data_IF_963177717948
#
_entry.id   IF_963177717948
#
_cell.length_a   1.000
_cell.length_b   1.000
_cell.length_c   1.000
_cell.angle_alpha   90.00
_cell.angle_beta   90.00
_cell.angle_gamma   90.00
#
_symmetry.space_group_name_H-M   'P 1'
#
loop_
_entity.id
_entity.type
_entity.pdbx_description
1 polymer ?
#
# COMPACT_ATOMS: atom_id res chain seq x y z
N UNK A 1 -19.55 2.02 9.76
CA UNK A 1 -18.24 1.90 10.84
C UNK A 1 -18.22 0.66 10.84
N UNK A 2 -19.16 0.08 11.85
CA UNK A 2 -19.76 -1.64 11.53
C UNK A 2 -18.97 -2.35 10.91
N UNK A 3 -19.72 -2.53 9.67
CA UNK A 3 -19.15 -2.87 8.29
C UNK A 3 -18.00 -3.35 7.97
N UNK A 4 -17.12 -2.32 7.90
CA UNK A 4 -15.93 -2.02 7.81
C UNK A 4 -15.04 -2.89 8.49
N UNK A 5 -15.38 -2.72 9.93
CA UNK A 5 -14.77 -3.13 11.52
C UNK A 5 -14.71 -4.43 11.12
N UNK A 6 -16.15 -5.41 10.71
CA UNK A 6 -16.38 -6.64 10.65
C UNK A 6 -15.33 -7.20 9.30
N UNK A 7 -15.25 -6.75 8.07
CA UNK A 7 -14.59 -7.38 6.83
C UNK A 7 -12.87 -7.29 7.29
N UNK A 8 -12.62 -6.31 8.05
CA UNK A 8 -10.75 -6.59 9.05
C UNK A 8 -11.21 -7.24 9.27
N UNK A 9 -11.68 -8.04 10.91
CA UNK A 9 -11.67 -8.61 11.45
C UNK A 9 -11.88 -9.91 10.46
N UNK A 10 -12.70 -10.47 9.73
CA UNK A 10 -12.84 -11.15 8.87
C UNK A 10 -11.57 -11.78 7.86
N UNK A 11 -10.95 -10.63 7.26
CA UNK A 11 -9.75 -10.90 7.14
C UNK A 11 -8.44 -11.16 7.65
N UNK A 12 -8.75 -10.77 8.87
CA UNK A 12 -7.55 -10.86 9.93
C UNK A 12 -7.42 -12.34 9.96
N UNK A 13 -8.51 -12.72 10.61
CA UNK A 13 -9.01 -14.54 10.89
C UNK A 13 -8.47 -15.12 9.19
N UNK A 14 -9.11 -14.95 8.24
CA UNK A 14 -8.71 -15.72 7.04
C UNK A 14 -6.78 -15.86 6.72
N UNK A 15 -6.39 -14.75 7.11
CA UNK A 15 -4.90 -14.79 7.01
C UNK A 15 -4.29 -15.49 8.64
N UNK A 16 -4.73 -15.74 9.50
CA UNK A 16 -4.19 -16.50 10.57
C UNK A 16 -4.46 -17.65 10.50
N UNK A 17 -5.89 -18.06 9.56
CA UNK A 17 -5.98 -19.57 9.06
C UNK A 17 -4.85 -19.89 8.51
N UNK A 18 -4.27 -19.26 6.97
CA UNK A 18 -3.65 -19.37 5.79
C UNK A 18 -2.14 -19.63 6.42
N UNK A 19 -1.75 -18.80 7.37
CA UNK A 19 -0.58 -19.19 8.66
C UNK A 19 -0.56 -20.13 9.03
N UNK A 20 -1.62 -20.60 9.87
CA UNK A 20 -1.68 -22.25 10.30
C UNK A 20 -2.20 -23.59 9.77
N UNK A 21 -2.55 -23.34 8.51
CA UNK A 21 -2.62 -24.10 7.66
C UNK A 21 -1.58 -25.09 7.37
N UNK A 22 -1.18 -26.38 7.26
CA UNK A 22 0.08 -27.01 7.04
C UNK A 22 0.14 -26.95 4.94
N UNK A 23 1.26 -27.41 5.19
CA UNK A 23 1.78 -27.53 3.23
C UNK A 23 0.95 -28.11 2.29
N UNK A 24 0.60 -29.43 2.73
CA UNK A 24 -0.42 -30.33 1.94
C UNK A 24 -1.96 -30.21 2.22
N UNK A 25 -2.51 -28.75 2.57
CA UNK A 25 -3.90 -29.07 3.13
C UNK A 25 -4.39 -27.33 1.53
N UNK A 26 -4.13 -28.24 0.13
CA UNK A 26 -3.86 -27.56 -0.64
C UNK A 26 -5.50 -27.02 -0.86
N UNK A 27 -6.35 -27.91 -0.80
CA UNK A 27 -7.82 -27.51 -0.95
C UNK A 27 -8.26 -26.45 -0.44
N UNK A 28 -8.04 -26.58 1.45
CA UNK A 28 -8.26 -25.47 2.52
C UNK A 28 -7.71 -23.91 1.86
N UNK A 29 -6.56 -24.31 1.54
CA UNK A 29 -5.83 -23.14 1.24
C UNK A 29 -6.35 -22.41 0.34
N UNK A 30 -6.70 -23.07 -1.22
CA UNK A 30 -7.34 -22.43 -1.91
C UNK A 30 -8.72 -21.56 -1.62
N UNK A 31 -9.52 -22.81 -1.19
CA UNK A 31 -11.11 -21.62 -0.32
C UNK A 31 -10.87 -20.49 0.40
N UNK A 32 -9.86 -20.24 1.31
CA UNK A 32 -9.09 -19.43 1.84
C UNK A 32 -8.81 -18.27 1.02
N UNK A 33 -8.02 -18.49 0.29
CA UNK A 33 -7.21 -17.83 -0.76
C UNK A 33 -8.60 -17.04 -1.48
N UNK A 34 -9.63 -17.58 -2.25
CA UNK A 34 -10.65 -16.86 -2.65
C UNK A 34 -11.19 -16.47 -1.83
N UNK A 35 -11.58 -16.76 -0.30
CA UNK A 35 -12.63 -15.87 0.67
C UNK A 35 -11.86 -14.29 1.07
N UNK A 36 -10.38 -14.52 0.91
CA UNK A 36 -9.40 -13.58 1.34
C UNK A 36 -9.82 -12.60 -0.15
N UNK A 37 -9.86 -13.10 -1.00
CA UNK A 37 -10.18 -11.93 -2.69
C UNK A 37 -11.21 -11.49 -2.13
N UNK A 38 -12.18 -12.17 -2.21
CA UNK A 38 -13.86 -11.80 -1.89
C UNK A 38 -13.78 -10.58 -0.66
N UNK A 39 -13.04 -10.95 0.36
CA UNK A 39 -13.16 -9.68 1.12
C UNK A 39 -12.53 -8.25 1.18
N UNK A 40 -11.33 -8.59 0.36
CA UNK A 40 -10.52 -7.62 0.04
C UNK A 40 -11.31 -7.18 -1.42
N UNK A 41 -12.26 -7.12 -2.28
CA UNK A 41 -13.02 -6.72 -3.31
C UNK A 41 -14.29 -6.12 -2.43
N UNK A 42 -14.65 -6.67 -1.12
CA UNK A 42 -15.85 -6.04 -0.16
C UNK A 42 -15.19 -5.14 0.24
N UNK A 43 -14.45 -4.83 0.72
CA UNK A 43 -13.83 -3.92 1.46
C UNK A 43 -13.30 -2.54 0.53
N UNK A 44 -12.52 -3.11 -0.64
CA UNK A 44 -12.42 -1.97 -1.80
C UNK A 44 -13.83 -1.30 -2.06
N UNK A 45 -15.00 -1.79 -2.24
CA UNK A 45 -16.09 -1.61 -2.56
C UNK A 45 -16.36 -0.46 -1.50
N UNK A 46 -16.49 -0.87 -0.35
CA UNK A 46 -16.56 -0.14 0.72
C UNK A 46 -15.93 1.37 0.68
N UNK A 47 -14.87 1.55 0.66
CA UNK A 47 -13.76 2.30 0.58
C UNK A 47 -14.18 3.45 -0.72
N UNK A 48 -14.83 2.80 -1.89
CA UNK A 48 -14.74 3.67 -3.05
C UNK A 48 -16.13 4.50 -2.83
N UNK A 49 -17.58 3.51 -1.97
CA UNK A 49 -18.62 4.05 -1.76
C UNK A 49 -18.24 5.41 -0.59
N UNK A 50 -17.39 4.97 0.06
CA UNK A 50 -17.05 6.36 1.42
C UNK A 50 -16.43 7.81 0.32
N UNK A 51 -15.86 7.32 -0.44
CA UNK A 51 -14.94 8.18 -1.17
C UNK A 51 -15.91 9.16 -2.13
N UNK A 52 -17.05 8.51 -3.13
CA UNK A 52 -17.84 9.09 -3.28
C UNK A 52 -18.87 9.61 -2.70
N UNK A 53 -18.90 9.32 -1.82
CA UNK A 53 -19.85 10.58 -0.90
C UNK A 53 -19.16 11.79 -0.61
N UNK A 54 -18.32 11.72 -0.38
CA UNK A 54 -17.34 12.60 -0.02
C UNK A 54 -17.16 13.95 -1.01
N UNK A 55 -17.18 15.45 -0.54
CA UNK A 55 -16.89 16.56 -1.53
C UNK A 55 -15.51 16.14 -2.13
N UNK A 56 -15.84 16.83 -3.32
CA UNK A 56 -13.92 16.76 -4.34
C UNK A 56 -13.00 17.49 -3.72
N UNK A 57 -13.33 18.91 -2.72
CA UNK A 57 -12.11 19.21 -1.73
C UNK A 57 -11.51 18.67 -1.22
N UNK A 58 -12.29 17.67 -0.33
CA UNK A 58 -11.72 16.99 0.56
C UNK A 58 -10.75 15.88 0.60
N UNK A 59 -11.74 15.73 -0.70
CA UNK A 59 -10.31 14.24 -1.72
C UNK A 59 -9.23 15.05 -2.52
N UNK A 60 -9.18 16.35 -2.84
CA UNK A 60 -8.13 17.01 -3.12
C UNK A 60 -7.11 17.13 -2.09
N UNK A 61 -7.86 18.09 -1.13
CA UNK A 61 -6.79 18.36 0.22
C UNK A 61 -5.95 17.15 0.76
N UNK A 62 -7.48 15.69 0.86
CA UNK A 62 -6.08 13.94 1.05
C UNK A 62 -5.24 14.04 0.13
N UNK A 63 -5.26 14.35 -1.65
CA UNK A 63 -4.73 13.91 -2.61
C UNK A 63 -3.37 14.85 -2.63
N UNK A 64 -3.10 16.12 -2.22
CA UNK A 64 -2.06 17.28 -2.20
C UNK A 64 -1.29 16.58 -0.99
N UNK A 65 -2.54 16.18 0.49
CA UNK A 65 -1.20 15.64 1.86
C UNK A 65 -0.50 14.39 1.56
N UNK A 66 -1.36 13.48 0.69
CA UNK A 66 -0.60 12.07 0.52
C UNK A 66 0.40 12.53 -0.73
N UNK A 67 0.19 13.26 -1.83
CA UNK A 67 1.51 13.94 -2.64
C UNK A 67 2.80 14.20 -1.70
N UNK A 68 2.50 14.97 -0.49
CA UNK A 68 3.46 15.95 -0.17
C UNK A 68 4.12 14.49 0.42
N UNK A 69 3.23 13.72 1.19
CA UNK A 69 4.19 12.56 1.90
C UNK A 69 5.04 11.90 1.15
N UNK A 70 4.42 11.56 0.04
CA UNK A 70 5.69 10.88 -1.34
C UNK A 70 6.94 11.33 -0.95
N UNK A 71 6.51 12.62 -1.52
CA UNK A 71 7.57 13.63 -1.66
C UNK A 71 8.85 13.58 -0.45
N UNK A 72 7.93 13.13 0.51
CA UNK A 72 8.85 13.48 2.23
C UNK A 72 9.77 12.23 2.07
N UNK A 73 9.08 10.77 1.67
CA UNK A 73 9.49 9.38 2.08
C UNK A 73 10.76 9.32 0.91
N UNK A 74 10.73 9.91 -0.02
CA UNK A 74 11.21 10.12 -1.55
C UNK A 74 12.95 10.54 -1.10
N UNK A 75 12.71 11.97 -0.51
CA UNK A 75 13.63 12.39 0.14
C UNK A 75 14.37 11.87 1.58
N UNK A 76 13.59 11.53 2.23
CA UNK A 76 14.29 10.41 2.94
C UNK A 76 15.01 9.78 2.57
N UNK A 77 14.75 8.87 1.87
CA UNK A 77 15.23 8.06 0.95
C UNK A 77 17.01 8.45 0.25
N UNK A 78 16.53 9.35 -0.55
CA UNK A 78 17.57 10.02 -1.08
C UNK A 78 18.52 10.20 0.10
N UNK A 79 18.61 10.75 0.94
CA UNK A 79 19.40 11.20 2.17
C UNK A 79 20.07 10.05 2.92
N UNK A 80 19.15 9.08 3.25
CA UNK A 80 19.58 7.67 3.88
C UNK A 80 20.93 7.19 2.94
N UNK A 81 20.48 6.70 1.46
CA UNK A 81 21.74 6.40 0.38
C UNK A 81 22.82 7.21 -0.06
N UNK A 82 22.81 8.43 0.65
CA UNK A 82 23.87 9.55 0.41
C UNK A 82 24.81 9.66 1.55
N UNK A 83 24.23 9.24 3.11
CA UNK A 83 24.98 8.67 4.40
C UNK A 83 25.48 7.85 4.10
N UNK A 84 24.88 6.20 3.25
CA UNK A 84 25.48 5.00 3.52
C UNK A 84 26.08 5.09 2.32
N UNK A 85 26.13 5.56 1.14
CA UNK A 85 26.67 5.80 -0.01
C UNK A 85 28.39 7.02 0.06
N UNK A 86 28.22 7.36 1.17
CA UNK A 86 29.39 8.56 1.37
C UNK A 86 31.03 7.58 1.93
N UNK A 87 30.37 6.42 2.32
CA UNK A 87 31.37 6.51 3.94
C UNK A 87 32.06 5.28 3.46
N UNK A 88 31.89 3.51 2.97
CA UNK A 88 32.17 2.88 3.41
C UNK A 88 32.27 2.24 1.62
N UNK A 89 33.20 2.51 1.09
CA UNK A 89 33.93 1.66 -0.21
C UNK A 89 34.62 0.84 0.33
N UNK A 90 34.51 -0.02 1.00
CA UNK A 90 35.69 -1.17 1.94
C UNK A 90 34.95 -2.79 1.95
N UNK A 91 34.89 -3.51 0.43
CA UNK A 91 34.52 -5.05 0.78
C UNK A 91 33.56 -5.32 1.35
N UNK A 92 32.60 -5.67 -0.14
CA UNK A 92 32.20 -6.84 -0.64
C UNK A 92 31.78 -7.07 -1.90
N UNK A 93 32.06 -6.96 -2.87
CA UNK A 93 31.41 -6.54 -4.44
C UNK A 93 31.07 -7.97 -4.79
N UNK A 94 30.20 -8.45 -4.54
CA UNK A 94 29.63 -9.57 -5.12
C UNK A 94 28.09 -9.42 -4.71
N UNK A 95 27.05 -8.51 -4.14
CA UNK A 95 25.75 -8.51 -3.67
C UNK A 95 25.15 -6.76 -3.52
N UNK A 96 25.73 -6.03 -4.11
CA UNK A 96 25.13 -4.68 -4.06
C UNK A 96 24.68 -4.26 -4.83
N UNK A 97 23.74 -5.13 -5.87
CA UNK A 97 22.43 -4.74 -6.51
C UNK A 97 20.80 -5.07 -5.90
N UNK A 98 21.39 -6.31 -5.60
CA UNK A 98 19.96 -7.03 -4.95
C UNK A 98 19.90 -6.40 -3.47
N UNK A 99 20.53 -6.23 -2.72
CA UNK A 99 20.89 -5.78 -1.44
C UNK A 99 20.53 -4.61 -1.27
N UNK A 100 20.82 -3.31 -2.18
CA UNK A 100 19.59 -1.87 -2.11
C UNK A 100 18.45 -2.00 -2.58
N UNK A 101 18.42 -2.66 -3.95
CA UNK A 101 16.70 -3.14 -4.31
C UNK A 101 15.62 -3.67 -2.93
N UNK A 102 16.10 -4.59 -2.37
CA UNK A 102 15.13 -5.40 -0.95
C UNK A 102 15.00 -4.48 -0.05
N UNK A 103 16.22 -3.51 0.61
CA UNK A 103 16.35 -2.14 1.69
C UNK A 103 15.73 -1.31 1.10
N UNK A 104 15.68 -0.45 -0.20
CA UNK A 104 14.71 0.52 -0.76
C UNK A 104 13.31 -0.22 -0.21
N UNK A 105 13.22 -1.69 -0.82
CA UNK A 105 11.40 -1.71 -0.82
C UNK A 105 11.00 -2.23 0.75
N UNK A 106 12.19 -3.05 1.28
CA UNK A 106 11.80 -3.36 2.88
C UNK A 106 11.20 -1.42 3.25
N UNK A 107 11.98 -0.71 3.41
CA UNK A 107 12.05 1.00 3.44
C UNK A 107 10.48 1.41 3.48
N UNK A 108 10.70 1.43 1.71
CA UNK A 108 9.08 1.45 1.51
C UNK A 108 7.89 1.23 2.28
N UNK A 109 8.13 -0.10 2.34
CA UNK A 109 6.98 -1.01 3.00
C UNK A 109 6.59 -0.81 4.36
N UNK A 110 8.14 -0.37 4.93
CA UNK A 110 8.00 -0.54 6.45
C UNK A 110 7.81 1.91 6.73
N UNK A 111 7.47 2.65 5.65
CA UNK A 111 6.79 3.82 5.88
C UNK A 111 5.59 3.85 4.69
N UNK A 112 4.74 2.32 4.60
CA UNK A 112 3.55 2.20 4.00
C UNK A 112 3.37 2.80 3.09
N UNK A 113 4.66 3.27 1.47
CA UNK A 113 4.38 4.44 0.92
C UNK A 113 3.52 3.29 -0.31
N UNK A 114 3.80 1.81 -0.56
CA UNK A 114 2.74 1.11 -0.96
C UNK A 114 1.46 1.75 -0.90
N UNK A 115 0.64 1.74 0.59
CA UNK A 115 -0.57 2.15 0.45
C UNK A 115 -0.91 3.64 0.51
N UNK A 116 -0.02 4.10 0.62
CA UNK A 116 -0.21 6.18 0.13
C UNK A 116 -0.45 6.03 -1.47
N UNK A 117 0.07 4.78 -1.99
CA UNK A 117 0.41 5.17 -3.66
C UNK A 117 -0.94 4.21 -4.07
N UNK A 118 -1.41 3.47 -3.32
CA UNK A 118 -2.61 2.72 -3.78
C UNK A 118 -4.23 3.95 -3.41
N UNK A 119 -3.72 4.52 -2.40
CA UNK A 119 -4.93 5.57 -1.91
C UNK A 119 -4.77 6.77 -3.17
N UNK A 120 -3.78 7.11 -3.40
CA UNK A 120 -3.87 8.42 -4.35
C UNK A 120 -4.52 7.94 -5.96
N UNK A 121 -4.20 6.55 -5.59
CA UNK A 121 -4.61 5.80 -7.53
C UNK A 121 -6.27 5.77 -6.95
N UNK A 122 -6.74 5.66 -5.79
CA UNK A 122 -8.40 5.43 -5.78
C UNK A 122 -8.81 6.88 -5.93
N UNK A 123 -8.29 7.76 -4.80
CA UNK A 123 -9.17 9.27 -5.09
C UNK A 123 -8.63 9.53 -6.33
N UNK A 124 -7.60 9.70 -7.07
CA UNK A 124 -7.77 10.22 -8.66
C UNK A 124 -8.98 9.55 -9.50
N UNK A 125 -9.51 8.12 -9.59
CA UNK A 125 -10.24 7.51 -9.99
C UNK A 125 -11.41 8.28 -9.77
N UNK A 126 -12.10 8.69 -8.43
CA UNK A 126 -13.12 9.36 -7.96
C UNK A 126 -13.48 10.80 -8.76
N UNK A 127 -11.98 11.49 -8.42
CA UNK A 127 -12.00 12.46 -9.14
C UNK A 127 -12.13 12.66 -10.95
N UNK A 128 -11.61 11.44 -11.28
CA UNK A 128 -11.79 11.67 -12.64
C UNK A 128 -12.77 11.26 -13.37
N UNK A 129 -14.02 10.32 -11.88
CA UNK A 129 -15.45 10.10 -12.72
C UNK A 129 -16.00 11.49 -12.92
N UNK A 130 -15.89 12.10 -11.75
CA UNK A 130 -16.29 13.40 -11.19
C UNK A 130 -16.33 14.49 -12.49
N UNK A 131 -15.26 14.17 -13.61
CA UNK A 131 -14.85 15.29 -14.17
C UNK A 131 -13.37 16.39 -13.50
N UNK A 132 -13.33 15.90 -12.44
CA UNK A 132 -12.12 17.16 -11.99
C UNK A 132 -10.65 16.71 -12.59
N UNK A 133 -9.95 17.10 -13.25
CA UNK A 133 -8.81 17.41 -13.49
C UNK A 133 -8.02 17.28 -12.74
N UNK A 134 -6.82 15.86 -12.81
CA UNK A 134 -5.91 15.95 -11.49
C UNK A 134 -4.72 15.72 -12.06
N UNK A 135 -4.60 15.84 -13.27
CA UNK A 135 -3.04 15.56 -14.06
C UNK A 135 -1.97 16.01 -13.51
N UNK A 136 -1.99 17.14 -12.67
CA UNK A 136 -0.90 18.11 -11.74
C UNK A 136 -0.74 17.22 -10.44
N UNK A 137 0.86 16.84 -10.32
CA UNK A 137 1.43 16.95 -8.92
C UNK A 137 2.47 15.84 -9.10
#
# INVERSE_FOLDING_TARGET
METLDLLLAELSEVHRKLLELPDDAFAERHELLLTRDVLRDEMSRHHLDFDESRPSADLLAELEALRARVKEIEKDRIDVVKQHGGGSWGAAAGADGWGAVQLNQAMDEARGLPAIRSRIGRIKGVLIDRGVDVTEG
#
